data_IF_785589453686
#
_entry.id   IF_785589453686
#
_cell.length_a   1.000
_cell.length_b   1.000
_cell.length_c   1.000
_cell.angle_alpha   90.00
_cell.angle_beta   90.00
_cell.angle_gamma   90.00
#
_symmetry.space_group_name_H-M   'P 1'
#
loop_
_entity.id
_entity.type
_entity.pdbx_description
1 polymer ?
#
# COMPACT_ATOMS: atom_id res chain seq x y z
N UNK A 1 -6.78 -4.20 13.91
CA UNK A 1 -6.41 -4.74 13.04
C UNK A 1 -7.86 -5.65 12.32
N UNK A 2 -7.64 -5.16 11.06
CA UNK A 2 -8.53 -5.61 9.74
C UNK A 2 -8.31 -5.85 9.04
N UNK A 3 -6.97 -6.52 8.47
CA UNK A 3 -6.55 -6.80 7.12
C UNK A 3 -7.25 -7.75 6.54
N UNK A 4 -7.59 -8.98 7.30
CA UNK A 4 -8.11 -10.45 6.78
C UNK A 4 -9.61 -9.91 6.29
N UNK A 5 -10.88 -9.43 7.12
CA UNK A 5 -11.92 -8.72 7.28
C UNK A 5 -12.15 -7.75 6.07
N UNK A 6 -11.20 -7.12 6.08
CA UNK A 6 -11.11 -6.02 4.70
C UNK A 6 -11.07 -6.66 3.57
N UNK A 7 -9.80 -7.66 3.43
CA UNK A 7 -9.84 -8.50 2.19
C UNK A 7 -11.07 -9.47 2.22
N UNK A 8 -11.65 -9.80 2.89
CA UNK A 8 -13.14 -10.76 2.85
C UNK A 8 -14.07 -10.04 2.30
N UNK A 9 -14.23 -8.63 3.05
CA UNK A 9 -15.34 -8.09 2.38
C UNK A 9 -15.01 -7.76 1.30
N UNK A 10 -14.17 -7.22 0.56
CA UNK A 10 -13.36 -7.08 -1.00
C UNK A 10 -13.37 -7.78 -2.11
N UNK A 11 -13.13 -9.43 -1.42
CA UNK A 11 -13.05 -10.69 -2.01
C UNK A 11 -14.42 -11.30 -2.53
N UNK A 12 -14.74 -11.90 -3.55
CA UNK A 12 -15.82 -12.73 -3.92
C UNK A 12 -16.45 -13.49 -3.00
N UNK A 13 -17.95 -12.99 -2.87
CA UNK A 13 -19.15 -13.81 -1.82
C UNK A 13 -18.56 -15.09 -1.62
N UNK A 14 -18.37 -15.69 -0.61
CA UNK A 14 -18.17 -17.54 0.07
C UNK A 14 -19.26 -18.21 -0.44
N UNK A 15 -20.54 -17.74 -1.09
CA UNK A 15 -21.48 -18.50 -1.02
C UNK A 15 -21.97 -18.25 -3.01
N UNK A 16 -21.87 -16.85 -3.53
CA UNK A 16 -21.60 -16.92 -5.11
C UNK A 16 -20.69 -16.89 -6.05
N UNK A 17 -19.57 -16.46 -4.99
CA UNK A 17 -18.25 -16.25 -5.58
C UNK A 17 -18.06 -15.19 -6.78
N UNK A 18 -18.79 -14.30 -6.53
CA UNK A 18 -19.34 -13.22 -7.02
C UNK A 18 -18.78 -11.63 -5.67
N UNK A 19 -17.84 -11.03 -6.69
CA UNK A 19 -17.57 -9.22 -5.96
C UNK A 19 -18.93 -8.77 -5.84
N UNK A 20 -19.37 -8.34 -4.82
CA UNK A 20 -20.73 -7.30 -4.70
C UNK A 20 -20.15 -6.09 -3.74
N UNK A 21 -20.23 -5.00 -4.53
CA UNK A 21 -20.43 -3.77 -3.63
C UNK A 21 -20.93 -3.64 -2.13
N UNK A 22 -21.70 -4.33 -1.72
CA UNK A 22 -22.63 -4.07 -0.49
C UNK A 22 -22.29 -5.03 0.48
N UNK A 23 -21.50 -5.41 0.00
CA UNK A 23 -20.09 -6.39 1.08
C UNK A 23 -18.88 -5.18 1.57
N UNK A 24 -18.94 -4.77 0.70
CA UNK A 24 -17.90 -3.98 1.06
C UNK A 24 -18.50 -2.49 1.37
N UNK A 25 -19.64 -2.17 1.11
CA UNK A 25 -20.18 -0.94 1.96
C UNK A 25 -20.88 -1.50 2.98
N UNK A 26 -21.35 -2.15 3.69
CA UNK A 26 -21.14 -3.15 4.96
C UNK A 26 -19.88 -3.14 5.97
N UNK A 27 -19.01 -3.69 5.85
CA UNK A 27 -18.06 -3.63 6.43
C UNK A 27 -17.25 -2.12 6.65
N UNK A 28 -17.23 -1.80 5.27
CA UNK A 28 -16.51 -0.16 5.79
C UNK A 28 -17.39 1.14 6.24
N UNK A 29 -18.54 0.46 6.52
CA UNK A 29 -19.83 1.69 7.26
C UNK A 29 -19.57 1.45 9.00
N UNK A 30 -18.75 0.07 9.32
CA UNK A 30 -17.96 0.32 10.72
C UNK A 30 -16.59 0.70 11.09
N UNK A 31 -16.08 1.49 9.87
CA UNK A 31 -14.58 1.95 9.40
C UNK A 31 -14.04 3.11 8.75
N UNK A 32 -14.73 4.34 9.65
CA UNK A 32 -14.34 5.65 9.11
C UNK A 32 -13.30 6.00 8.81
N UNK A 33 -12.07 5.48 9.31
CA UNK A 33 -10.78 5.69 8.51
C UNK A 33 -10.87 5.59 7.31
N UNK A 34 -11.38 4.50 6.77
CA UNK A 34 -11.03 4.21 5.19
C UNK A 34 -11.44 5.12 4.19
N UNK A 35 -12.18 6.47 4.49
CA UNK A 35 -13.35 7.51 3.85
C UNK A 35 -12.05 7.93 2.48
N UNK A 36 -10.87 8.25 3.33
CA UNK A 36 -9.64 8.73 2.41
C UNK A 36 -9.36 7.75 1.55
N UNK A 37 -8.79 6.60 2.09
CA UNK A 37 -8.85 5.58 0.69
C UNK A 37 -9.98 5.52 -0.39
N UNK A 38 -11.15 5.51 0.11
CA UNK A 38 -12.48 5.78 -0.89
C UNK A 38 -12.42 7.03 -1.71
N UNK A 39 -11.94 7.85 -1.62
CA UNK A 39 -11.62 9.20 -2.23
C UNK A 39 -10.58 8.76 -3.57
N UNK A 40 -10.00 7.33 -3.22
CA UNK A 40 -9.30 7.52 -4.55
C UNK A 40 -9.75 6.08 -5.18
N UNK A 41 -9.79 5.33 -4.36
CA UNK A 41 -10.77 4.16 -5.16
C UNK A 41 -11.66 4.75 -6.34
N UNK A 42 -12.78 5.52 -5.66
CA UNK A 42 -14.31 5.66 -6.76
C UNK A 42 -13.82 7.00 -7.27
N UNK A 43 -12.18 7.61 -7.81
CA UNK A 43 -11.99 8.55 -8.94
C UNK A 43 -11.47 7.75 -9.84
N UNK A 44 -11.40 8.60 -10.68
CA UNK A 44 -10.55 7.88 -12.04
C UNK A 44 -9.21 7.30 -11.60
N UNK A 45 -8.75 7.76 -10.99
CA UNK A 45 -7.24 7.10 -10.39
C UNK A 45 -7.33 5.75 -9.78
N UNK A 46 -8.47 5.75 -9.14
CA UNK A 46 -9.07 4.03 -9.07
C UNK A 46 -8.63 2.98 -10.04
N UNK A 47 -9.06 3.26 -11.32
CA UNK A 47 -8.74 2.31 -12.72
C UNK A 47 -7.52 2.89 -13.71
N UNK A 48 -6.37 2.84 -13.17
CA UNK A 48 -5.33 3.29 -14.15
C UNK A 48 -5.29 2.65 -15.36
N UNK A 49 -4.89 3.49 -16.42
CA UNK A 49 -4.93 3.03 -17.88
C UNK A 49 -3.87 1.66 -17.99
N UNK A 50 -2.78 1.47 -17.30
CA UNK A 50 -1.92 0.23 -17.41
C UNK A 50 -1.15 0.75 -16.26
N UNK A 51 0.00 -0.37 -16.30
CA UNK A 51 1.01 0.08 -15.10
C UNK A 51 1.91 0.89 -15.04
N UNK A 52 1.97 1.90 -16.53
CA UNK A 52 3.31 3.03 -16.78
C UNK A 52 3.16 4.16 -16.00
N UNK A 53 1.64 4.10 -16.80
CA UNK A 53 1.02 5.82 -16.20
C UNK A 53 0.58 6.03 -14.90
N UNK A 54 0.92 5.34 -13.67
CA UNK A 54 0.40 5.06 -12.20
C UNK A 54 1.48 5.19 -11.51
N UNK A 55 0.90 6.37 -10.52
CA UNK A 55 1.96 6.47 -9.52
C UNK A 55 2.07 5.63 -8.48
N UNK A 56 2.99 5.11 -7.49
CA UNK A 56 3.71 4.28 -6.86
C UNK A 56 3.97 5.23 -5.63
N UNK A 57 3.89 4.40 -4.46
CA UNK A 57 3.27 4.85 -3.01
C UNK A 57 4.14 3.92 -2.08
N UNK A 58 4.80 4.16 -0.98
CA UNK A 58 5.52 2.97 0.12
C UNK A 58 4.17 3.48 1.15
N UNK A 59 3.47 4.37 1.15
CA UNK A 59 2.20 3.82 2.12
C UNK A 59 2.28 4.31 3.83
N UNK A 60 3.04 3.29 4.30
CA UNK A 60 3.60 3.59 5.73
C UNK A 60 4.61 4.32 5.18
N UNK A 61 4.74 4.81 6.77
CA UNK A 61 5.82 5.59 7.10
C UNK A 61 6.70 4.45 7.50
N UNK A 62 8.36 4.92 6.88
CA UNK A 62 9.70 4.02 7.53
C UNK A 62 10.67 5.33 8.19
N UNK A 63 11.60 4.80 8.87
CA UNK A 63 12.76 5.40 9.57
C UNK A 63 13.99 5.64 8.32
N UNK A 64 14.43 6.67 8.31
CA UNK A 64 15.70 7.16 7.09
C UNK A 64 16.95 7.45 8.78
N UNK A 65 17.83 6.23 8.68
CA UNK A 65 19.03 6.44 9.94
C UNK A 65 20.43 7.07 9.16
N UNK A 66 20.92 8.01 9.42
CA UNK A 66 22.17 8.47 8.87
C UNK A 66 23.02 7.91 9.97
N UNK A 67 24.44 8.11 9.62
CA UNK A 67 25.58 7.73 9.51
C UNK A 67 25.90 7.94 11.67
N UNK A 68 25.16 9.12 11.77
CA UNK A 68 25.33 9.20 13.66
C UNK A 68 23.91 8.73 14.21
N UNK A 69 23.26 7.86 13.88
CA UNK A 69 22.20 7.75 14.40
C UNK A 69 21.22 8.19 14.67
N UNK A 70 20.88 9.57 13.78
CA UNK A 70 19.94 9.82 13.94
C UNK A 70 18.58 9.60 12.58
N UNK A 71 17.44 9.27 13.17
CA UNK A 71 16.80 8.73 12.64
C UNK A 71 15.05 9.99 11.96
N UNK A 72 14.57 9.91 11.23
CA UNK A 72 13.82 10.80 10.63
C UNK A 72 12.83 9.89 9.78
N UNK A 73 11.50 10.61 10.06
CA UNK A 73 10.71 9.55 9.70
C UNK A 73 10.40 9.58 8.03
N UNK A 74 10.32 8.78 7.18
CA UNK A 74 10.15 9.20 6.16
C UNK A 74 8.64 8.31 4.72
N UNK A 75 8.38 9.00 4.02
CA UNK A 75 7.26 8.51 2.95
C UNK A 75 8.31 8.63 1.61
N UNK A 76 7.72 7.61 1.05
CA UNK A 76 8.67 7.07 -0.50
C UNK A 76 7.34 7.26 -1.78
N UNK A 77 8.12 7.89 -2.42
CA UNK A 77 6.78 8.23 -3.99
C UNK A 77 7.51 8.27 -5.02
N UNK A 78 6.89 7.61 -6.09
CA UNK A 78 7.19 7.36 -7.15
C UNK A 78 6.40 8.01 -8.29
N UNK A 79 7.07 8.71 -9.57
CA UNK A 79 6.02 9.85 -9.78
C UNK A 79 6.41 9.36 -11.58
N UNK A 80 5.45 8.71 -12.22
CA UNK A 80 5.57 8.54 -13.83
C UNK A 80 6.05 9.41 -14.69
N UNK A 81 7.27 9.46 -15.51
CA UNK A 81 7.54 10.24 -16.13
C UNK A 81 6.77 10.43 -17.39
N UNK A 82 6.05 9.41 -17.77
CA UNK A 82 5.14 9.61 -18.94
C UNK A 82 3.45 10.22 -18.51
N UNK A 83 3.53 10.72 -17.54
CA UNK A 83 2.39 11.07 -16.69
C UNK A 83 1.51 10.22 -16.38
N UNK A 84 0.42 10.78 -15.55
CA UNK A 84 -0.72 9.54 -14.83
C UNK A 84 -2.16 9.50 -16.07
N UNK A 85 -2.52 8.44 -16.36
CA UNK A 85 -3.29 8.10 -16.89
C UNK A 85 -4.32 6.99 -16.59
N UNK A 86 -5.95 7.41 -16.56
CA UNK A 86 -7.03 6.53 -15.99
C UNK A 86 -7.74 5.81 -16.75
N UNK A 87 -8.62 5.29 -16.80
CA UNK A 87 -9.92 4.66 -17.77
C UNK A 87 -11.10 5.29 -16.99
N UNK A 88 -12.17 5.50 -17.64
CA UNK A 88 -13.27 5.83 -17.56
C UNK A 88 -14.12 5.04 -17.33
N UNK A 89 -15.41 5.32 -17.44
CA UNK A 89 -16.21 4.22 -16.78
C UNK A 89 -16.57 3.05 -18.50
N UNK A 90 -16.65 4.16 -19.00
CA UNK A 90 -17.24 3.83 -20.34
C UNK A 90 -16.24 2.67 -21.13
N UNK A 91 -15.06 3.31 -20.98
CA UNK A 91 -13.62 2.67 -21.04
C UNK A 91 -12.87 1.52 -20.45
N UNK A 92 -13.51 1.12 -19.31
CA UNK A 92 -13.28 0.16 -18.40
C UNK A 92 -14.25 -1.31 -19.13
N UNK A 93 -15.23 -0.90 -19.36
CA UNK A 93 -16.10 -2.19 -20.26
C UNK A 93 -15.78 -2.33 -21.63
N UNK A 94 -15.12 -1.74 -22.29
CA UNK A 94 -14.48 -1.47 -23.85
C UNK A 94 -13.36 -2.39 -23.53
N UNK A 95 -12.54 -2.30 -22.87
CA UNK A 95 -11.49 -2.37 -23.00
C UNK A 95 -10.82 -3.70 -22.07
N UNK A 96 -11.74 -3.59 -20.49
CA UNK A 96 -12.00 -5.18 -20.00
C UNK A 96 -12.51 -6.13 -20.64
N UNK A 97 -13.53 -6.09 -21.37
CA UNK A 97 -14.03 -6.76 -22.74
C UNK A 97 -13.46 -6.93 -23.41
N UNK A 98 -12.71 -6.31 -23.96
CA UNK A 98 -11.87 -6.64 -25.16
C UNK A 98 -10.40 -7.62 -24.31
N UNK A 99 -9.68 -7.35 -23.61
CA UNK A 99 -8.66 -7.31 -23.34
C UNK A 99 -8.24 -7.65 -21.64
N UNK A 100 -8.45 -8.80 -21.09
CA UNK A 100 -8.52 -8.92 -19.83
C UNK A 100 -6.52 -8.64 -19.17
N UNK A 101 -5.90 -8.58 -20.02
CA UNK A 101 -4.29 -8.38 -19.99
C UNK A 101 -4.30 -7.77 -20.71
N UNK A 102 -4.91 -6.26 -20.60
CA UNK A 102 -4.31 -4.90 -21.16
C UNK A 102 -2.72 -4.57 -20.63
N UNK A 103 -3.24 -4.26 -19.42
CA UNK A 103 -2.09 -3.37 -18.61
C UNK A 103 -0.85 -4.40 -18.26
N UNK A 104 -0.84 -5.69 -18.72
CA UNK A 104 0.11 -6.44 -18.79
C UNK A 104 1.11 -6.83 -20.33
N UNK A 105 0.17 -6.45 -21.22
CA UNK A 105 0.26 -6.43 -22.27
C UNK A 105 1.33 -5.01 -22.85
N UNK A 106 0.36 -4.02 -22.79
CA UNK A 106 1.10 -2.62 -22.63
C UNK A 106 2.49 -2.49 -21.81
N UNK A 107 2.96 -3.32 -20.53
CA UNK A 107 3.98 -2.95 -19.97
C UNK A 107 4.99 -4.05 -20.98
N UNK A 108 4.79 -5.21 -21.37
CA UNK A 108 5.31 -6.03 -22.12
C UNK A 108 5.73 -5.67 -23.24
N UNK A 109 4.95 -4.86 -24.16
CA UNK A 109 5.31 -4.65 -25.23
C UNK A 109 6.26 -3.24 -25.32
N UNK A 110 5.62 -2.29 -24.66
CA UNK A 110 6.46 -1.26 -24.27
C UNK A 110 8.39 -1.35 -24.04
N UNK A 111 8.71 -2.39 -23.17
CA UNK A 111 9.59 -2.69 -22.90
C UNK A 111 10.28 -3.63 -23.95
N UNK A 112 9.78 -3.95 -24.89
CA UNK A 112 10.27 -4.88 -26.23
C UNK A 112 10.34 -3.74 -27.50
N UNK A 113 9.42 -2.64 -27.48
CA UNK A 113 9.48 -1.94 -28.58
C UNK A 113 10.71 -0.58 -27.86
N UNK A 114 11.64 -0.75 -26.73
CA UNK A 114 12.78 0.08 -26.01
C UNK A 114 11.99 1.34 -25.71
N UNK A 115 11.06 1.51 -25.59
CA UNK A 115 10.12 2.54 -24.93
C UNK A 115 9.84 2.24 -22.97
N UNK A 116 11.22 1.95 -22.87
CA UNK A 116 11.49 1.69 -21.35
C UNK A 116 10.17 2.85 -20.71
N UNK A 117 9.40 1.97 -19.07
CA UNK A 117 8.81 2.88 -18.41
C UNK A 117 9.94 3.71 -17.09
N UNK A 118 9.88 4.76 -16.61
CA UNK A 118 10.42 5.27 -15.75
C UNK A 118 9.70 5.96 -15.08
N UNK A 119 10.05 6.01 -13.42
CA UNK A 119 9.20 6.51 -12.41
C UNK A 119 10.74 7.43 -11.54
N UNK A 120 10.31 8.61 -11.48
CA UNK A 120 11.37 9.69 -10.70
C UNK A 120 11.01 8.83 -8.71
N UNK A 121 11.83 9.19 -8.00
CA UNK A 121 11.62 8.90 -6.84
C UNK A 121 11.76 9.73 -6.22
N UNK A 122 10.97 10.20 -5.10
CA UNK A 122 10.93 11.05 -4.41
C UNK A 122 10.70 10.93 -2.49
N UNK A 123 11.10 11.28 -2.11
CA UNK A 123 10.58 11.01 -0.16
C UNK A 123 10.39 12.72 0.53
N UNK A 124 9.20 12.36 1.42
CA UNK A 124 9.49 13.59 2.48
C UNK A 124 9.93 12.76 3.45
N UNK A 125 10.15 13.54 3.66
CA UNK A 125 10.67 13.71 5.93
C UNK A 125 9.93 14.36 6.69
N UNK A 126 9.96 13.92 7.73
CA UNK A 126 9.74 14.53 9.51
C UNK A 126 10.61 14.37 10.48
N UNK A 127 11.09 15.50 11.42
CA UNK A 127 12.15 14.80 12.56
C UNK A 127 10.99 14.73 13.71
N UNK A 128 11.13 13.36 14.06
CA UNK A 128 10.01 13.01 14.97
C UNK A 128 9.63 13.60 16.15
N UNK A 129 10.70 14.52 16.53
CA UNK A 129 9.95 15.63 17.34
C UNK A 129 8.67 16.54 17.14
N UNK A 130 8.99 16.23 15.81
CA UNK A 130 7.38 17.13 15.25
C UNK A 130 6.01 16.33 14.92
N UNK A 131 6.27 15.43 15.31
CA UNK A 131 5.14 14.43 15.16
C UNK A 131 4.47 15.28 15.93
N UNK A 132 3.90 15.75 16.78
CA UNK A 132 2.73 16.32 17.40
C UNK A 132 2.36 17.91 16.87
N UNK A 133 3.23 18.14 16.11
CA UNK A 133 2.66 19.61 15.30
C UNK A 133 1.65 20.05 14.08
N UNK A 134 1.38 18.04 13.60
CA UNK A 134 0.47 17.92 13.14
C UNK A 134 -0.66 17.63 13.45
N UNK A 135 -2.00 17.84 12.76
CA UNK A 135 -3.52 17.22 13.14
C UNK A 135 -3.66 16.23 12.88
N UNK A 136 -2.80 15.62 11.85
CA UNK A 136 -2.59 14.15 11.65
C UNK A 136 -1.58 13.31 12.50
N UNK A 137 -1.69 12.25 12.91
CA UNK A 137 -1.17 11.28 13.40
C UNK A 137 0.17 10.78 11.72
N UNK A 138 1.72 11.45 11.59
CA UNK A 138 2.23 10.93 10.46
C UNK A 138 2.75 9.11 10.60
N UNK A 139 2.09 8.54 11.66
CA UNK A 139 2.31 6.79 11.40
C UNK A 139 0.92 6.31 10.88
N UNK A 140 -0.30 7.29 11.01
CA UNK A 140 -1.64 6.85 10.39
C UNK A 140 -1.42 6.52 8.61
N UNK A 141 -1.49 5.30 8.36
CA UNK A 141 -1.61 5.13 7.15
C UNK A 141 -2.86 5.05 6.06
N UNK A 142 -3.78 6.13 6.64
CA UNK A 142 -4.90 6.78 6.28
C UNK A 142 -5.04 7.95 5.93
N UNK A 143 -3.45 8.48 6.43
CA UNK A 143 -3.21 9.65 6.20
C UNK A 143 -2.00 9.98 4.65
N UNK A 144 -1.70 11.12 4.21
CA UNK A 144 -1.17 11.73 3.20
C UNK A 144 -0.37 12.70 4.42
N UNK A 145 1.09 13.06 3.89
CA UNK A 145 1.43 14.29 4.36
C UNK A 145 1.41 15.30 3.01
N UNK A 146 0.62 16.12 3.50
CA UNK A 146 0.58 17.02 2.50
C UNK A 146 1.73 17.63 1.71
N UNK A 147 1.89 18.00 0.82
CA UNK A 147 2.81 18.34 -0.16
C UNK A 147 3.35 19.95 -0.36
N UNK A 148 1.90 20.73 0.20
CA UNK A 148 2.48 21.94 0.37
C UNK A 148 3.25 22.50 1.68
N UNK A 149 3.27 21.72 2.85
CA UNK A 149 3.85 21.61 4.40
C UNK A 149 5.30 20.77 4.13
N UNK A 150 5.06 19.84 3.75
CA UNK A 150 5.84 18.82 3.66
C UNK A 150 6.44 18.27 2.08
N UNK A 151 7.44 19.45 1.30
CA UNK A 151 7.54 19.43 0.20
C UNK A 151 8.47 17.78 -0.57
N UNK A 152 8.11 17.43 -1.80
CA UNK A 152 9.19 16.28 -2.14
C UNK A 152 10.07 16.56 -2.22
N UNK A 153 11.08 15.63 -2.39
CA UNK A 153 12.42 15.49 -2.22
C UNK A 153 13.06 14.54 -3.10
N UNK A 154 13.79 14.98 -4.08
CA UNK A 154 14.28 14.27 -5.71
C UNK A 154 15.34 13.23 -5.04
N UNK A 155 15.24 12.12 -5.30
CA UNK A 155 16.23 11.01 -4.51
C UNK A 155 16.92 10.29 -5.98
N UNK A 156 15.93 10.08 -6.58
CA UNK A 156 16.89 9.17 -8.13
C UNK A 156 15.44 8.44 -8.86
N UNK A 157 15.94 7.66 -9.59
CA UNK A 157 14.93 6.95 -10.60
C UNK A 157 15.08 5.89 -10.66
N UNK A 158 13.91 5.01 -11.30
CA UNK A 158 13.80 3.50 -12.05
C UNK A 158 13.57 3.27 -13.11
N UNK A 159 14.25 2.73 -14.07
CA UNK A 159 13.73 2.18 -15.07
C UNK A 159 13.75 0.67 -15.01
N UNK A 160 12.42 0.11 -16.00
CA UNK A 160 12.28 -1.14 -16.62
C UNK A 160 12.74 -1.67 -17.97
N UNK A 161 13.64 -1.88 -18.19
CA UNK A 161 14.01 -2.54 -19.35
C UNK A 161 14.70 -3.73 -20.30
N UNK A 162 14.03 -4.55 -19.10
CA UNK A 162 13.81 -5.93 -19.46
C UNK A 162 12.76 -6.77 -19.04
N UNK A 163 12.30 -7.59 -20.36
CA UNK A 163 11.13 -8.22 -19.84
C UNK A 163 11.70 -9.71 -19.40
N UNK A 164 10.90 -10.37 -18.03
CA UNK A 164 11.16 -11.74 -17.58
C UNK A 164 11.75 -12.79 -19.10
N UNK A 165 12.38 -13.81 -18.84
CA UNK A 165 12.50 -14.57 -19.43
C UNK A 165 11.27 -15.41 -19.49
N UNK A 166 11.03 -16.14 -17.98
CA UNK A 166 9.76 -16.32 -17.78
C UNK A 166 8.98 -16.02 -16.78
N UNK A 167 7.46 -16.40 -16.92
CA UNK A 167 6.43 -15.19 -16.13
C UNK A 167 6.53 -16.23 -14.81
N UNK A 168 7.28 -17.95 -14.85
CA UNK A 168 6.31 -18.47 -13.62
C UNK A 168 7.98 -18.56 -12.71
N UNK A 169 8.90 -18.49 -13.07
CA UNK A 169 9.88 -18.30 -12.53
C UNK A 169 10.44 -16.83 -11.85
N UNK A 170 10.14 -16.13 -12.40
CA UNK A 170 10.60 -14.60 -12.62
C UNK A 170 9.52 -13.49 -11.97
N UNK A 171 8.43 -13.84 -12.24
CA UNK A 171 6.90 -13.32 -11.75
C UNK A 171 6.29 -13.85 -10.78
N UNK A 172 6.01 -14.95 -10.93
CA UNK A 172 4.63 -15.61 -10.13
C UNK A 172 5.43 -16.04 -8.91
N UNK A 173 7.15 -16.48 -8.91
CA UNK A 173 8.00 -16.95 -7.88
C UNK A 173 8.73 -15.72 -6.93
N UNK A 174 7.90 -14.73 -7.90
CA UNK A 174 8.72 -13.22 -6.83
C UNK A 174 8.28 -13.26 -5.44
N UNK A 175 9.21 -12.67 -3.84
CA UNK A 175 8.96 -12.05 -3.15
C UNK A 175 9.41 -10.79 -2.64
N UNK A 176 8.34 -9.88 -2.30
CA UNK A 176 8.75 -8.69 -1.87
C UNK A 176 8.25 -9.17 -0.12
N UNK A 177 9.09 -8.67 0.97
CA UNK A 177 8.07 -8.71 1.81
C UNK A 177 9.45 -7.10 2.41
N UNK A 178 7.98 -6.27 3.76
CA UNK A 178 8.84 -4.89 3.96
C UNK A 178 9.37 -5.35 4.98
N UNK A 179 10.44 -6.04 5.42
CA UNK A 179 10.76 -7.05 6.70
C UNK A 179 12.15 -6.55 6.28
N UNK A 180 12.08 -6.86 4.61
CA UNK A 180 13.64 -7.38 4.17
C UNK A 180 14.11 -5.62 3.96
N UNK A 181 14.59 -4.81 5.21
CA UNK A 181 15.68 -3.52 4.66
C UNK A 181 16.82 -3.84 4.58
N UNK A 182 17.43 -2.59 4.60
CA UNK A 182 19.19 -2.73 4.05
C UNK A 182 19.56 -1.18 5.19
N UNK A 183 20.58 -1.30 5.27
CA UNK A 183 20.86 -0.13 6.50
C UNK A 183 20.84 1.42 6.23
N UNK A 184 20.78 1.96 7.25
CA UNK A 184 19.92 2.88 7.16
C UNK A 184 18.26 3.47 6.57
N UNK A 185 17.73 2.09 6.55
CA UNK A 185 16.08 2.30 6.26
C UNK A 185 15.68 1.40 7.78
N UNK A 186 14.82 1.76 8.36
CA UNK A 186 14.00 0.81 9.52
C UNK A 186 13.04 1.41 9.23
N UNK A 187 11.73 0.41 10.72
CA UNK A 187 10.96 0.53 10.70
C UNK A 187 10.67 1.66 11.72
N UNK A 188 8.74 2.43 11.37
CA UNK A 188 8.19 2.81 12.43
C UNK A 188 7.44 2.18 13.32
N UNK A 189 6.58 3.04 13.90
CA UNK A 189 5.64 2.44 15.11
C UNK A 189 4.45 2.56 14.46
N UNK A 190 3.79 2.75 12.92
CA UNK A 190 2.82 2.21 12.19
C UNK A 190 2.29 1.20 12.27
N UNK A 191 0.99 1.05 12.96
CA UNK A 191 0.43 -0.42 13.11
C UNK A 191 0.24 -1.53 12.46
N UNK A 192 -0.17 -0.66 11.22
CA UNK A 192 -0.57 -1.35 10.15
C UNK A 192 1.03 -1.82 9.37
N UNK A 193 2.01 -1.57 8.98
CA UNK A 193 3.29 -1.98 8.88
C UNK A 193 3.86 -2.84 9.73
N UNK A 194 3.45 -2.63 11.23
CA UNK A 194 4.31 -3.59 11.68
C UNK A 194 3.51 -4.91 11.43
N UNK A 195 2.56 -4.86 11.37
CA UNK A 195 1.75 -6.38 10.41
C UNK A 195 2.10 -6.84 9.49
N UNK A 196 2.31 -6.09 8.33
CA UNK A 196 2.86 -6.44 7.32
C UNK A 196 4.67 -7.23 7.31
N UNK A 197 5.42 -6.71 8.36
CA UNK A 197 6.70 -7.34 8.56
C UNK A 197 6.31 -8.08 9.08
N UNK A 198 5.42 -9.25 9.49
CA UNK A 198 5.25 -10.53 9.68
C UNK A 198 4.73 -11.21 8.58
N UNK A 199 3.35 -10.53 8.51
CA UNK A 199 2.73 -11.34 7.13
C UNK A 199 3.13 -11.79 6.06
N UNK A 200 4.35 -11.36 5.52
CA UNK A 200 4.85 -11.67 4.02
C UNK A 200 5.41 -12.65 4.05
N UNK A 201 6.75 -12.77 5.33
CA UNK A 201 7.51 -13.62 5.27
C UNK A 201 6.85 -15.29 5.54
N UNK A 202 5.52 -14.59 6.58
CA UNK A 202 4.80 -15.77 7.08
C UNK A 202 4.31 -16.81 5.76
N UNK A 203 3.31 -15.74 4.65
CA UNK A 203 2.76 -16.25 4.06
C UNK A 203 3.79 -16.95 2.56
N UNK A 204 4.80 -16.12 2.49
CA UNK A 204 6.01 -16.89 1.20
C UNK A 204 6.87 -18.08 1.69
N UNK A 205 6.66 -18.40 2.82
CA UNK A 205 6.95 -19.82 3.64
C UNK A 205 5.75 -20.51 3.12
N UNK A 206 4.51 -20.33 3.47
CA UNK A 206 3.56 -21.15 2.92
C UNK A 206 3.87 -21.33 1.43
N UNK A 207 3.43 -20.14 0.20
CA UNK A 207 3.03 -19.84 -1.41
C UNK A 207 4.53 -20.58 -1.74
N UNK A 208 5.95 -20.46 -1.64
CA UNK A 208 6.99 -20.58 -2.32
C UNK A 208 7.98 -22.29 -1.55
N UNK A 209 7.37 -22.24 -0.50
CA UNK A 209 8.26 -23.19 0.40
C UNK A 209 9.37 -22.43 1.46
N UNK A 210 10.19 -23.10 2.16
CA UNK A 210 10.71 -22.19 3.10
C UNK A 210 12.30 -21.66 2.61
N UNK A 211 12.61 -22.37 1.33
CA UNK A 211 13.88 -21.90 1.23
C UNK A 211 13.58 -20.68 -0.10
N UNK A 212 12.53 -20.38 0.06
CA UNK A 212 12.33 -19.42 -1.72
C UNK A 212 12.85 -18.63 -1.47
N UNK A 213 13.82 -18.09 -0.66
CA UNK A 213 15.00 -17.01 -0.53
C UNK A 213 16.14 -17.69 -1.33
N UNK A 214 16.56 -18.72 -1.84
CA UNK A 214 17.37 -19.32 -2.73
C UNK A 214 16.92 -19.57 -4.00
N UNK A 215 15.90 -19.21 -4.50
CA UNK A 215 14.98 -19.39 -6.00
C UNK A 215 15.98 -17.88 -6.71
N UNK A 216 16.49 -17.91 -7.76
CA UNK A 216 17.21 -16.98 -8.50
C UNK A 216 16.54 -15.54 -8.66
N UNK A 217 15.50 -15.30 -8.48
CA UNK A 217 14.72 -13.91 -8.60
C UNK A 217 14.76 -13.19 -6.99
N UNK A 218 14.94 -14.50 -6.14
CA UNK A 218 14.79 -13.74 -4.46
C UNK A 218 16.05 -13.69 -4.23
N UNK A 219 16.72 -14.28 -4.44
CA UNK A 219 18.69 -14.53 -4.09
C UNK A 219 19.20 -13.07 -4.19
N UNK A 220 19.88 -12.68 -2.62
CA UNK A 220 20.43 -11.61 -2.69
C UNK A 220 21.85 -10.89 -3.92
N UNK A 221 22.04 -10.73 -4.33
CA UNK A 221 23.12 -9.92 -5.39
C UNK A 221 24.27 -9.81 -4.44
N UNK A 222 24.60 -10.06 -3.41
CA UNK A 222 25.38 -9.45 -2.22
C UNK A 222 26.00 -11.16 -1.67
N UNK A 223 26.81 -10.91 -1.27
CA UNK A 223 27.87 -12.14 -0.52
C UNK A 223 26.26 -12.14 0.92
N UNK A 224 26.54 -13.45 0.92
CA UNK A 224 25.39 -13.62 2.10
C UNK A 224 25.88 -15.08 2.75
N UNK A 225 26.23 -15.12 3.94
CA UNK A 225 26.50 -16.37 4.58
C UNK A 225 25.52 -16.09 6.17
N UNK A 226 25.13 -17.48 6.46
CA UNK A 226 23.68 -17.88 7.25
C UNK A 226 24.19 -19.34 7.52
N UNK A 227 23.70 -19.51 8.76
CA UNK A 227 23.55 -20.75 9.71
C UNK A 227 21.87 -21.32 9.17
N UNK A 228 21.26 -21.15 8.29
CA UNK A 228 20.32 -22.20 7.78
C UNK A 228 20.90 -23.28 6.75
N UNK A 229 20.18 -24.28 7.00
CA UNK A 229 21.00 -25.29 5.96
C UNK A 229 19.94 -26.52 5.22
N UNK A 230 18.74 -26.90 6.32
CA UNK A 230 17.59 -27.59 5.91
C UNK A 230 16.92 -27.22 4.97
N UNK A 231 15.36 -27.92 4.87
CA UNK A 231 14.35 -27.46 4.86
C UNK A 231 14.10 -27.76 3.05
N UNK A 232 12.70 -28.26 2.79
CA UNK A 232 12.02 -28.42 1.36
C UNK A 232 12.64 -27.84 0.51
N UNK A 233 12.87 -28.60 -0.54
CA UNK A 233 13.82 -28.38 -1.22
C UNK A 233 15.12 -27.13 -1.75
N UNK A 234 15.54 -27.56 -0.51
CA UNK A 234 17.02 -27.37 -0.66
C UNK A 234 17.91 -27.09 -1.23
N UNK A 235 18.39 -27.03 -2.73
CA UNK A 235 19.36 -27.21 -3.66
C UNK A 235 20.50 -26.42 -3.45
N UNK A 236 21.18 -25.55 -2.52
CA UNK A 236 22.37 -25.32 -2.31
C UNK A 236 23.34 -26.32 -1.78
N UNK A 237 24.37 -26.55 -2.23
CA UNK A 237 25.90 -27.22 -2.20
C UNK A 237 26.50 -26.58 -0.56
N UNK A 238 26.05 -27.28 0.63
CA UNK A 238 27.40 -26.61 1.79
C UNK A 238 27.83 -27.99 2.31
N UNK A 239 28.76 -27.92 2.79
CA UNK A 239 29.57 -28.97 3.06
C UNK A 239 30.42 -28.32 4.64
N UNK A 240 29.94 -27.03 5.17
CA UNK A 240 30.45 -27.04 6.25
C UNK A 240 29.89 -27.75 8.06
N UNK A 241 30.82 -27.81 8.51
CA UNK A 241 30.86 -28.91 9.49
C UNK A 241 30.17 -27.94 11.03
N UNK A 242 29.58 -26.41 10.46
CA UNK A 242 29.72 -25.75 11.71
C UNK A 242 28.49 -24.30 11.07
N UNK A 243 27.18 -24.80 11.53
CA UNK A 243 26.00 -24.03 11.53
C UNK A 243 25.36 -23.85 12.52
N UNK A 244 26.35 -23.00 13.68
CA UNK A 244 25.96 -22.35 14.88
C UNK A 244 26.72 -21.40 15.12
N UNK A 245 26.44 -20.04 15.86
CA UNK A 245 27.31 -18.99 15.83
C UNK A 245 27.04 -18.84 17.38
N UNK A 246 28.06 -18.49 18.15
CA UNK A 246 30.00 -18.24 18.35
C UNK A 246 30.30 -19.86 17.95
N UNK A 247 31.44 -20.16 17.21
CA UNK A 247 32.35 -21.40 17.60
C UNK A 247 33.85 -20.75 17.09
N UNK A 248 34.67 -22.08 18.22
CA UNK A 248 35.55 -22.06 17.89
C UNK A 248 36.20 -22.35 16.68
N UNK A 249 35.52 -23.17 15.85
CA UNK A 249 36.03 -23.80 14.61
C UNK A 249 35.70 -22.92 13.16
N UNK A 250 35.19 -22.29 13.62
CA UNK A 250 34.42 -21.20 12.63
C UNK A 250 35.05 -19.84 13.25
N UNK A 251 35.69 -19.35 12.99
CA UNK A 251 35.74 -18.05 13.30
C UNK A 251 35.44 -16.93 12.45
N UNK A 252 34.16 -17.28 12.19
CA UNK A 252 32.91 -15.76 11.64
C UNK A 252 32.96 -14.52 12.69
N UNK A 253 32.21 -13.65 12.37
CA UNK A 253 31.72 -12.59 13.53
C UNK A 253 30.58 -12.02 12.99
N UNK A 254 30.09 -10.91 13.71
CA UNK A 254 28.95 -10.25 13.55
C UNK A 254 29.36 -9.31 12.75
N UNK A 255 28.53 -8.88 11.19
CA UNK A 255 28.82 -7.81 10.54
C UNK A 255 29.09 -5.96 11.40
N UNK A 256 29.47 -5.24 11.25
CA UNK A 256 29.69 -3.92 11.99
C UNK A 256 28.56 -3.52 11.92
N UNK A 257 28.55 -3.29 13.35
CA UNK A 257 26.99 -2.36 13.86
C UNK A 257 26.94 -1.53 13.00
N UNK A 258 25.41 -1.48 12.01
CA UNK A 258 24.97 -0.20 11.65
C UNK A 258 24.34 0.75 13.30
N UNK A 259 24.69 2.05 13.61
CA UNK A 259 23.19 3.00 14.17
C UNK A 259 22.42 2.38 13.93
N UNK A 260 21.20 1.91 15.39
CA UNK A 260 19.92 2.07 15.07
C UNK A 260 19.78 2.45 16.44
N UNK A 261 19.02 3.97 16.34
CA UNK A 261 18.37 4.87 17.33
C UNK A 261 17.77 3.93 18.74
N UNK A 262 18.00 4.12 19.94
CA UNK A 262 16.97 3.76 20.75
C UNK A 262 16.00 4.64 21.09
N UNK A 263 14.68 3.66 20.40
CA UNK A 263 13.67 4.32 20.99
C UNK A 263 13.03 3.98 22.27
N UNK A 264 12.53 5.16 22.91
CA UNK A 264 11.65 5.16 24.86
C UNK A 264 10.42 5.42 24.12
N UNK A 265 10.19 3.64 25.03
CA UNK A 265 8.68 3.35 24.91
C UNK A 265 8.08 3.43 25.96
N UNK A 266 7.12 4.71 26.36
CA UNK A 266 6.41 4.73 27.80
C UNK A 266 4.63 4.50 27.37
N UNK A 267 4.17 4.88 28.33
CA UNK A 267 2.71 3.90 28.73
C UNK A 267 2.10 2.65 29.22
N UNK A 268 0.84 2.74 28.62
CA UNK A 268 0.80 0.83 29.16
C UNK A 268 0.47 0.11 27.74
N UNK A 269 0.76 -0.83 28.38
CA UNK A 269 0.37 -2.21 26.87
C UNK A 269 -1.07 -2.85 26.63
N UNK A 270 -1.79 -1.65 25.77
CA UNK A 270 -3.22 -2.21 25.71
C UNK A 270 -3.71 -2.29 23.91
N UNK A 271 -4.99 -2.69 23.50
CA UNK A 271 -5.61 -2.91 22.55
C UNK A 271 -6.36 -1.58 21.84
N UNK A 272 -5.57 -0.66 21.64
CA UNK A 272 -6.08 1.02 21.57
C UNK A 272 -6.35 1.78 20.26
N UNK A 273 -6.74 2.42 19.65
CA UNK A 273 -7.22 3.39 18.72
C UNK A 273 -5.60 4.94 18.83
N UNK A 274 -5.36 4.96 17.42
CA UNK A 274 -4.81 6.40 17.86
C UNK A 274 -5.22 7.22 18.34
N UNK A 275 -4.58 8.24 18.94
CA UNK A 275 -5.56 9.71 19.50
C UNK A 275 -5.56 10.64 18.40
N UNK A 276 -5.02 10.59 17.27
CA UNK A 276 -5.37 11.77 16.20
C UNK A 276 -6.35 10.82 14.64
N UNK A 277 -6.99 10.10 15.27
CA UNK A 277 -7.47 9.81 14.01
C UNK A 277 -8.43 10.53 12.44
N UNK A 278 -8.42 11.87 12.90
CA UNK A 278 -9.06 13.04 11.76
C UNK A 278 -9.17 12.24 10.78
N UNK A 279 -10.65 11.49 10.68
CA UNK A 279 -10.80 10.42 9.28
C UNK A 279 -11.70 11.21 8.47
N UNK A 280 -12.46 12.92 8.51
CA UNK A 280 -13.03 12.98 7.46
C UNK A 280 -12.33 14.38 7.01
N UNK A 281 -11.09 15.16 7.54
CA UNK A 281 -10.49 16.23 6.67
C UNK A 281 -10.30 16.08 5.51
N UNK A 282 -8.94 15.28 5.72
CA UNK A 282 -8.15 15.10 3.90
C UNK A 282 -8.85 14.25 3.06
N UNK A 283 -10.21 12.95 3.37
CA UNK A 283 -10.96 12.94 2.32
C UNK A 283 -11.75 14.35 1.78
N UNK A 284 -12.60 15.31 2.77
CA UNK A 284 -12.97 16.58 2.14
C UNK A 284 -12.25 17.08 1.17
N UNK A 285 -10.86 17.58 1.64
CA UNK A 285 -10.05 18.59 1.02
C UNK A 285 -10.00 17.65 -0.03
N UNK A 286 -9.83 16.26 -0.44
CA UNK A 286 -9.34 15.70 -1.53
C UNK A 286 -10.57 16.02 -2.61
N UNK A 287 -11.77 15.99 -1.93
CA UNK A 287 -13.23 15.78 -2.76
C UNK A 287 -13.05 17.62 -3.14
N UNK A 288 -12.85 18.52 -2.59
CA UNK A 288 -12.92 19.68 -2.74
C UNK A 288 -11.66 19.97 -3.68
N UNK A 289 -10.83 19.38 -3.96
CA UNK A 289 -9.75 19.87 -5.09
C UNK A 289 -9.70 18.97 -6.34
N UNK A 290 -11.13 18.42 -6.71
CA UNK A 290 -11.64 18.01 -8.19
C UNK A 290 -12.20 18.76 -8.96
N UNK A 291 -11.84 18.78 -10.26
CA UNK A 291 -12.65 19.85 -10.83
C UNK A 291 -14.17 18.91 -10.94
N UNK A 292 -15.00 20.23 -10.85
CA UNK A 292 -16.37 19.80 -11.05
C UNK A 292 -17.20 18.71 -12.00
N UNK A 293 -16.38 17.79 -13.06
CA UNK A 293 -16.91 17.17 -14.00
C UNK A 293 -16.14 15.67 -13.56
N UNK A 294 -15.05 15.57 -12.70
CA UNK A 294 -14.32 14.50 -12.02
C UNK A 294 -15.23 14.50 -10.68
N UNK A 295 -16.07 15.35 -9.64
CA UNK A 295 -16.86 15.31 -8.47
C UNK A 295 -18.05 14.88 -9.49
N UNK A 296 -18.65 14.81 -10.06
CA UNK A 296 -19.87 14.27 -10.47
C UNK A 296 -19.65 12.89 -10.95
N UNK A 297 -18.49 12.12 -11.67
CA UNK A 297 -18.18 11.17 -11.61
C UNK A 297 -18.04 10.43 -10.70
N UNK A 298 -17.48 10.83 -9.58
CA UNK A 298 -17.29 10.53 -7.90
C UNK A 298 -18.48 10.16 -7.66
N UNK A 299 -19.47 11.30 -7.31
CA UNK A 299 -20.80 11.15 -6.84
C UNK A 299 -21.48 10.11 -7.73
N UNK A 300 -21.57 9.85 -8.96
CA UNK A 300 -22.42 8.80 -9.65
C UNK A 300 -21.93 7.47 -9.23
N UNK A 301 -20.89 7.38 -8.92
CA UNK A 301 -20.52 6.11 -8.52
C UNK A 301 -20.34 5.25 -7.05
N UNK A 302 -20.26 6.81 -6.32
CA UNK A 302 -21.51 6.20 -5.02
C UNK A 302 -22.99 6.39 -5.19
N UNK A 303 -23.71 6.95 -5.59
CA UNK A 303 -24.81 6.87 -5.98
C UNK A 303 -25.41 5.09 -6.32
N UNK A 304 -24.46 4.95 -7.27
CA UNK A 304 -24.72 3.58 -7.98
C UNK A 304 -24.46 2.47 -6.89
N UNK A 305 -23.38 2.27 -6.04
CA UNK A 305 -22.90 1.52 -5.38
C UNK A 305 -23.61 1.79 -3.83
N UNK A 306 -24.37 2.82 -4.03
CA UNK A 306 -25.38 2.97 -2.71
C UNK A 306 -26.60 2.32 -2.93
N UNK A 307 -27.01 2.44 -4.23
CA UNK A 307 -28.40 1.81 -4.86
C UNK A 307 -28.43 0.34 -5.10
N UNK A 308 -27.37 -0.63 -4.51
CA UNK A 308 -27.65 -1.73 -4.38
C UNK A 308 -28.84 -2.21 -3.30
N UNK A 309 -29.85 -2.99 -4.34
CA UNK A 309 -30.77 -3.39 -2.94
C UNK A 309 -30.63 -4.31 -1.27
N UNK A 310 -28.79 -4.83 -1.66
CA UNK A 310 -29.13 -4.71 -0.19
C UNK A 310 -27.89 -4.03 0.87
N UNK A 311 -28.21 -2.86 0.46
CA UNK A 311 -27.62 -1.63 1.24
C UNK A 311 -28.53 -1.16 1.85
N UNK A 312 -28.77 -1.30 2.92
CA UNK A 312 -29.78 -1.32 4.08
C UNK A 312 -30.28 0.25 4.47
N UNK A 313 -31.17 0.77 4.56
CA UNK A 313 -31.22 2.23 5.02
C UNK A 313 -30.73 2.46 5.99
N UNK A 314 -29.80 1.85 6.92
CA UNK A 314 -29.22 2.23 7.60
C UNK A 314 -27.77 1.84 7.16
N UNK A 315 -27.29 1.43 6.63
CA UNK A 315 -25.59 1.50 5.66
C UNK A 315 -25.75 2.10 4.99
N UNK A 316 -26.85 2.92 4.36
CA UNK A 316 -26.66 4.16 3.49
C UNK A 316 -26.60 5.50 4.24
N UNK A 317 -27.50 5.29 5.28
CA UNK A 317 -27.67 6.77 6.42
C UNK A 317 -26.38 7.00 7.07
N UNK A 318 -25.41 5.68 7.16
CA UNK A 318 -24.04 5.84 7.91
C UNK A 318 -22.84 6.38 6.72
N UNK A 319 -23.29 5.90 5.68
CA UNK A 319 -22.16 6.40 4.56
C UNK A 319 -22.21 8.21 4.14
N UNK A 320 -23.58 8.28 4.10
CA UNK A 320 -23.86 9.94 3.83
C UNK A 320 -23.70 10.82 5.02
N UNK A 321 -23.36 10.49 5.98
CA UNK A 321 -23.19 10.72 7.13
C UNK A 321 -21.69 11.01 7.11
N UNK A 322 -21.13 10.25 6.93
CA UNK A 322 -19.57 9.75 6.54
C UNK A 322 -19.10 10.63 5.80
N UNK A 323 -19.45 11.13 4.37
CA UNK A 323 -19.50 11.89 3.25
C UNK A 323 -19.68 13.38 3.91
N UNK A 324 -21.03 13.92 4.60
CA UNK A 324 -21.41 14.53 5.15
C UNK A 324 -20.59 15.56 6.13
N UNK A 325 -19.79 14.36 6.89
CA UNK A 325 -18.40 14.85 7.97
C UNK A 325 -17.58 15.32 6.92
N UNK A 326 -17.22 14.60 5.81
CA UNK A 326 -15.99 15.32 5.10
C UNK A 326 -16.03 16.46 4.30
N UNK A 327 -17.42 16.28 4.03
CA UNK A 327 -18.12 17.41 3.24
C UNK A 327 -19.07 17.66 2.73
N UNK A 328 -20.14 18.80 3.54
CA UNK A 328 -21.43 18.74 3.48
C UNK A 328 -22.18 18.95 2.04
N UNK A 329 -21.60 19.43 1.08
CA UNK A 329 -21.98 19.41 0.03
C UNK A 329 -22.36 18.23 -0.91
N UNK A 330 -20.94 16.95 -0.54
CA UNK A 330 -20.95 16.26 -1.23
C UNK A 330 -22.20 15.07 -0.48
N UNK A 331 -22.34 14.94 0.76
CA UNK A 331 -23.32 14.26 2.03
C UNK A 331 -24.61 15.00 1.15
N UNK A 332 -25.33 16.22 0.94
CA UNK A 332 -26.27 16.79 0.08
C UNK A 332 -26.65 16.60 -0.85
N UNK A 333 -25.78 16.17 -1.91
CA UNK A 333 -25.76 15.47 -3.36
C UNK A 333 -26.12 14.66 -3.04
N UNK A 334 -25.60 13.75 -2.45
CA UNK A 334 -25.47 11.85 -2.25
C UNK A 334 -27.38 11.64 -1.66
N UNK A 335 -27.07 12.22 -0.50
CA UNK A 335 -28.35 12.19 0.33
C UNK A 335 -29.69 12.32 -0.67
N UNK A 336 -29.80 13.51 -1.41
CA UNK A 336 -30.99 14.32 -2.64
C UNK A 336 -30.88 13.25 -3.61
N UNK A 337 -29.49 12.56 -4.34
CA UNK A 337 -30.22 11.62 -5.06
C UNK A 337 -30.53 10.34 -4.91
N UNK A 338 -30.26 9.36 -3.69
CA UNK A 338 -30.31 8.58 -3.50
C UNK A 338 -32.02 8.84 -2.30
N UNK A 339 -32.78 9.42 -2.68
CA UNK A 339 -34.04 10.09 -2.02
C UNK A 339 -33.87 9.80 -0.44
N UNK A 340 -32.69 10.23 0.52
CA UNK A 340 -33.17 10.06 1.97
C UNK A 340 -32.81 11.76 2.02
N UNK A 341 -33.39 11.62 3.80
CA UNK A 341 -33.36 12.95 4.22
C UNK A 341 -31.80 12.74 5.01
N UNK A 342 -31.44 13.77 4.78
CA UNK A 342 -29.91 14.58 5.61
C UNK A 342 -29.98 14.02 6.88
N UNK A 343 -29.43 13.34 7.30
CA UNK A 343 -29.39 13.28 8.94
C UNK A 343 -28.45 14.97 9.20
N UNK A 344 -28.82 15.42 9.91
CA UNK A 344 -28.48 16.96 10.80
C UNK A 344 -27.34 16.83 11.28
#
# INVERSE_FOLDING_TARGET
>A
MKFPDMVHALKPNPKCHIQENWRILDFFSHHPESLHMFTFLFDDVGVPQDYRHMEGSGVNTYNLINKSGKARYVKFHWKPTCGVKCLLDDECIKVGGANHSHATKDLYDSIMAGNYPEWKLYIQTIDPDHEDKFDFDPLDVTKTWPEDILPLQPVGRLVLNKNIDNFFAENEQLAFCPAIIVPGIYYSEDKLLQTRIFSYADTQRHRLGPNYLQLPVNAPKCAHHNNHHDGFMNFMHRDEEVNYFPSRYDPVLHAEGVPIPPATCAGKREKCIIEKENNFKQPGERYRSFAPDRQERFICRWVDALSDPRVTHEIRSIWISYWSQADKSLGQKLASRLNMRPSM
#
